data_IF_002007112627
#
_entry.id   IF_002007112627
#
_cell.length_a   1.000
_cell.length_b   1.000
_cell.length_c   1.000
_cell.angle_alpha   90.00
_cell.angle_beta   90.00
_cell.angle_gamma   90.00
#
_symmetry.space_group_name_H-M   'P 1'
#
loop_
_entity.id
_entity.type
_entity.pdbx_description
1 polymer ?
#
# COMPACT_ATOMS: atom_id res chain seq x y z
N UNK A 1 -25.33 0.47 41.66
CA UNK A 1 -25.37 -0.06 40.80
C UNK A 1 -25.05 -1.83 40.88
N UNK A 2 -26.27 -2.92 39.88
CA UNK A 2 -25.76 -4.35 40.48
C UNK A 2 -24.73 -4.78 39.74
N UNK A 3 -23.98 -5.36 40.09
CA UNK A 3 -22.83 -6.70 39.39
C UNK A 3 -23.22 -6.79 37.89
N UNK A 4 -24.15 -7.23 37.94
CA UNK A 4 -25.13 -7.73 36.64
C UNK A 4 -24.99 -6.59 35.74
N UNK A 5 -25.43 -5.31 36.11
CA UNK A 5 -25.75 -4.07 35.02
C UNK A 5 -24.05 -3.56 34.85
N UNK A 6 -23.59 -3.77 35.58
CA UNK A 6 -21.61 -3.34 35.19
C UNK A 6 -21.23 -4.72 34.21
N UNK A 7 -21.41 -5.65 34.17
CA UNK A 7 -21.05 -6.97 33.57
C UNK A 7 -21.73 -6.62 32.01
N UNK A 8 -22.54 -5.95 32.31
CA UNK A 8 -24.02 -5.59 31.09
C UNK A 8 -23.19 -4.77 30.04
N UNK A 9 -23.33 -3.62 31.10
CA UNK A 9 -22.46 -2.09 29.93
C UNK A 9 -21.23 -2.86 29.36
N UNK A 10 -20.50 -3.32 30.37
CA UNK A 10 -18.70 -3.73 29.67
C UNK A 10 -18.92 -4.91 28.63
N UNK A 11 -19.99 -5.68 28.58
CA UNK A 11 -20.63 -6.38 27.33
C UNK A 11 -20.74 -5.80 26.03
N UNK A 12 -22.03 -4.70 26.54
CA UNK A 12 -22.37 -3.63 25.21
C UNK A 12 -20.78 -2.67 24.56
N UNK A 13 -20.40 -2.30 25.26
CA UNK A 13 -19.00 -1.84 24.59
C UNK A 13 -17.54 -2.47 24.09
N UNK A 14 -17.88 -3.59 24.39
CA UNK A 14 -16.96 -4.69 24.00
C UNK A 14 -17.85 -4.93 22.64
N UNK A 15 -19.12 -5.45 22.55
CA UNK A 15 -19.63 -5.80 21.20
C UNK A 15 -19.24 -4.46 20.27
N UNK A 16 -19.41 -2.81 20.96
CA UNK A 16 -19.41 -2.11 20.05
C UNK A 16 -17.78 -1.80 18.69
N UNK A 17 -17.39 -1.86 20.46
CA UNK A 17 -15.57 -1.84 19.50
C UNK A 17 -15.26 -3.19 18.56
N UNK A 18 -16.02 -3.78 18.67
CA UNK A 18 -15.39 -4.94 17.83
C UNK A 18 -16.08 -5.12 16.94
N UNK A 19 -16.82 -4.63 16.62
CA UNK A 19 -18.05 -4.27 15.10
C UNK A 19 -17.58 -2.95 14.43
N UNK A 20 -17.05 -1.87 15.23
CA UNK A 20 -16.63 -0.62 14.81
C UNK A 20 -14.81 -1.22 14.39
N UNK A 21 -14.48 -2.18 14.78
CA UNK A 21 -12.92 -2.41 14.38
C UNK A 21 -13.30 -3.92 13.27
N UNK A 22 -14.22 -4.59 13.12
CA UNK A 22 -14.10 -5.64 11.89
C UNK A 22 -14.76 -4.51 10.84
N UNK A 23 -15.40 -3.59 11.36
CA UNK A 23 -15.86 -2.16 9.87
C UNK A 23 -14.43 -1.82 9.01
N UNK A 24 -14.07 -1.34 10.34
CA UNK A 24 -12.62 -0.95 9.10
C UNK A 24 -11.58 -1.98 9.26
N UNK A 25 -11.77 -2.74 9.03
CA UNK A 25 -10.56 -4.03 8.63
C UNK A 25 -11.47 -4.30 7.48
N UNK A 26 -12.48 -4.90 7.19
CA UNK A 26 -13.37 -5.18 5.89
C UNK A 26 -13.08 -4.05 4.30
N UNK A 27 -12.61 -2.79 5.30
CA UNK A 27 -12.61 -1.32 4.10
C UNK A 27 -10.78 -1.90 3.50
N UNK A 28 -10.59 -2.53 3.44
CA UNK A 28 -8.76 -2.97 2.78
C UNK A 28 -8.80 -4.40 2.59
N UNK A 29 -8.40 -4.65 1.23
CA UNK A 29 -7.44 -5.81 1.15
C UNK A 29 -8.52 -6.92 0.69
N UNK A 30 -9.90 -6.52 1.26
CA UNK A 30 -11.40 -7.74 0.94
C UNK A 30 -11.71 -8.01 -0.55
N UNK A 31 -12.66 -8.41 -0.27
CA UNK A 31 -13.48 -8.10 -1.40
C UNK A 31 -14.02 -7.22 -2.02
N UNK A 32 -14.69 -6.39 -1.43
CA UNK A 32 -15.20 -5.19 -1.59
C UNK A 32 -14.41 -3.91 -1.29
N UNK A 33 -13.30 -3.92 -0.10
CA UNK A 33 -12.42 -2.83 -0.27
C UNK A 33 -11.22 -3.06 -1.35
N UNK A 34 -10.28 -1.31 -1.93
CA UNK A 34 -9.75 -1.62 -2.68
C UNK A 34 -8.28 -2.72 -1.94
N UNK A 35 -7.27 -2.95 -3.19
CA UNK A 35 -6.27 -3.49 -2.58
C UNK A 35 -5.41 -2.59 -1.68
N UNK A 36 -4.39 -3.72 -1.20
CA UNK A 36 -3.72 -3.36 0.06
C UNK A 36 -2.80 -2.91 -0.68
N UNK A 37 -2.64 -1.49 -0.56
CA UNK A 37 -1.25 -0.58 -1.29
C UNK A 37 -0.34 -0.98 -0.68
N UNK A 38 0.90 -1.83 -0.90
CA UNK A 38 2.40 -1.93 -0.34
C UNK A 38 3.24 -1.62 -0.59
N UNK A 39 3.87 -0.26 -0.31
CA UNK A 39 4.99 0.20 -0.66
C UNK A 39 6.74 -0.38 -0.30
N UNK A 40 7.07 -1.02 -0.85
CA UNK A 40 8.66 -1.52 -0.60
C UNK A 40 9.37 -0.57 -1.10
N UNK A 41 10.62 -0.05 -0.20
CA UNK A 41 11.68 0.90 0.72
C UNK A 41 12.58 0.29 0.52
N UNK A 42 13.94 -0.02 -0.21
CA UNK A 42 14.95 -0.34 0.21
C UNK A 42 15.68 0.42 0.93
N UNK A 43 16.26 0.13 2.37
CA UNK A 43 17.09 1.35 3.01
C UNK A 43 18.61 2.04 2.93
N UNK A 44 19.19 0.64 2.10
CA UNK A 44 20.37 -0.04 2.16
C UNK A 44 20.61 0.01 0.54
N UNK A 45 21.86 0.48 -0.17
CA UNK A 45 22.44 0.07 -1.90
C UNK A 45 22.27 -1.32 -1.99
N UNK A 46 22.95 -1.79 -1.12
CA UNK A 46 23.18 -3.39 -1.12
C UNK A 46 21.81 -3.98 -1.26
N UNK A 47 20.78 -3.90 -0.74
CA UNK A 47 19.79 -4.67 -0.92
C UNK A 47 19.02 -4.59 -2.43
N UNK A 48 18.51 -6.07 -2.57
CA UNK A 48 18.31 -6.56 -4.13
C UNK A 48 16.79 -6.65 -4.24
N UNK A 49 15.69 -5.65 -4.64
CA UNK A 49 14.70 -5.24 -4.73
C UNK A 49 13.90 -6.85 -5.96
N UNK A 50 14.53 -7.12 -6.40
CA UNK A 50 14.33 -8.02 -7.20
C UNK A 50 14.00 -9.56 -6.85
N UNK A 51 15.34 -9.52 -5.97
CA UNK A 51 15.02 -10.80 -4.72
C UNK A 51 14.00 -10.55 -3.87
N UNK A 52 13.60 -9.46 -3.67
CA UNK A 52 12.60 -9.63 -2.42
C UNK A 52 11.36 -9.72 -3.31
N UNK A 53 11.46 -9.09 -4.32
CA UNK A 53 9.86 -9.14 -5.30
C UNK A 53 9.72 -10.92 -5.49
N UNK A 54 10.47 -11.39 -6.20
CA UNK A 54 10.40 -12.92 -6.02
C UNK A 54 10.37 -13.57 -4.98
N UNK A 55 10.73 -13.21 -3.98
CA UNK A 55 9.78 -14.28 -2.54
C UNK A 55 8.34 -13.55 -1.97
N UNK A 56 8.27 -12.21 -2.87
CA UNK A 56 6.69 -12.05 -2.03
C UNK A 56 6.06 -12.50 -3.64
N UNK A 57 6.65 -12.93 -4.34
CA UNK A 57 5.29 -13.42 -5.93
C UNK A 57 5.38 -14.87 -5.75
N UNK A 58 5.41 -15.26 -4.62
CA UNK A 58 4.74 -16.73 -4.64
C UNK A 58 3.64 -17.19 -4.89
N UNK A 59 3.54 -18.36 -6.31
CA UNK A 59 2.68 -18.58 -6.64
C UNK A 59 1.23 -19.66 -5.96
N UNK A 60 2.20 -20.18 -4.97
CA UNK A 60 1.71 -21.21 -4.23
C UNK A 60 0.87 -20.53 -3.04
N UNK A 61 1.40 -19.21 -2.69
CA UNK A 61 0.72 -18.22 -1.87
C UNK A 61 -0.29 -17.67 -2.59
N UNK A 62 -0.18 -17.56 -3.82
CA UNK A 62 -1.72 -16.55 -5.03
C UNK A 62 -1.41 -16.63 -6.15
N UNK A 63 -2.25 -16.17 -6.78
CA UNK A 63 -2.21 -15.20 -8.11
C UNK A 63 -1.79 -14.17 -8.00
N UNK A 64 -0.28 -14.42 -9.24
CA UNK A 64 0.55 -12.68 -9.37
C UNK A 64 -0.22 -12.45 -10.99
N UNK A 65 -0.25 -11.11 -10.66
CA UNK A 65 -0.14 -10.42 -11.72
C UNK A 65 0.42 -9.42 -11.78
N UNK A 66 1.30 -9.54 -12.58
CA UNK A 66 2.56 -8.56 -12.92
C UNK A 66 2.34 -7.42 -13.81
N UNK A 67 2.76 -6.54 -13.48
CA UNK A 67 2.50 -5.13 -14.23
C UNK A 67 3.97 -4.18 -14.43
N UNK A 68 4.60 -4.24 -15.19
CA UNK A 68 6.04 -3.16 -15.62
C UNK A 68 5.14 -1.86 -15.86
N UNK A 69 5.61 -0.44 -15.23
CA UNK A 69 5.49 0.58 -15.45
C UNK A 69 6.67 1.05 -15.39
N UNK A 70 7.02 1.46 -16.52
CA UNK A 70 8.20 2.84 -16.59
C UNK A 70 9.54 2.21 -16.14
N UNK A 71 9.58 1.11 -15.96
CA UNK A 71 11.26 0.46 -15.32
C UNK A 71 10.95 -0.03 -13.95
N UNK A 72 9.61 0.73 -13.36
CA UNK A 72 9.44 -0.05 -11.51
C UNK A 72 8.79 -1.28 -11.60
N UNK A 73 9.08 -2.01 -10.84
CA UNK A 73 8.20 -3.27 -10.76
C UNK A 73 7.55 -2.98 -10.06
N UNK A 74 5.97 -3.38 -10.46
CA UNK A 74 5.08 -3.42 -9.63
C UNK A 74 4.07 -4.53 -10.01
N UNK A 75 3.44 -5.14 -8.62
CA UNK A 75 2.46 -6.42 -9.28
C UNK A 75 1.15 -6.58 -8.29
N UNK A 76 0.28 -7.16 -8.86
CA UNK A 76 -0.90 -7.32 -7.97
C UNK A 76 -0.87 -9.01 -7.18
N UNK A 77 -0.85 -8.90 -6.13
CA UNK A 77 -1.10 -10.51 -5.23
C UNK A 77 -2.53 -10.75 -5.05
N UNK A 78 -2.80 -11.62 -5.67
CA UNK A 78 -4.43 -12.05 -5.14
C UNK A 78 -4.39 -13.42 -4.38
N UNK A 79 -4.68 -13.19 -3.01
CA UNK A 79 -4.68 -14.62 -1.80
C UNK A 79 -5.72 -14.79 -1.54
N UNK A 80 -6.40 -15.92 -2.15
CA UNK A 80 -8.09 -16.56 -1.57
C UNK A 80 -7.38 -17.20 -0.43
N UNK A 81 -6.48 -18.02 -0.14
CA UNK A 81 -6.38 -18.54 1.41
C UNK A 81 -6.48 -17.65 2.51
N UNK A 82 -5.21 -16.22 2.04
CA UNK A 82 -5.26 -15.49 3.09
C UNK A 82 -6.83 -14.13 3.02
N UNK A 83 -7.33 -14.67 2.09
CA UNK A 83 -8.74 -13.74 1.22
C UNK A 83 -8.67 -12.16 1.77
N UNK A 84 -7.62 -12.09 0.82
CA UNK A 84 -6.94 -10.58 0.61
C UNK A 84 -6.11 -10.03 -0.22
N UNK A 85 -6.19 -9.09 -0.94
CA UNK A 85 -5.22 -8.53 -1.83
C UNK A 85 -4.79 -7.51 -1.82
N UNK A 86 -3.30 -7.89 -2.51
CA UNK A 86 -2.30 -6.60 -2.48
C UNK A 86 -1.94 -5.88 -3.69
N UNK A 87 -1.67 -4.74 -3.60
CA UNK A 87 -0.77 -4.11 -4.67
C UNK A 87 0.77 -3.70 -4.43
N UNK A 88 1.78 -4.30 -4.65
CA UNK A 88 3.29 -3.77 -4.36
C UNK A 88 3.22 -2.86 -5.56
N UNK A 89 4.37 -1.76 -4.94
CA UNK A 89 5.24 -1.06 -5.37
C UNK A 89 6.29 -0.60 -4.94
N UNK A 90 7.87 -0.88 -5.58
CA UNK A 90 8.99 -0.06 -5.16
C UNK A 90 8.90 1.10 -5.74
N UNK A 91 9.57 1.98 -4.81
CA UNK A 91 10.67 2.91 -5.25
C UNK A 91 12.04 2.65 -4.18
N UNK A 92 12.99 3.19 -4.94
CA UNK A 92 14.30 2.98 -4.54
C UNK A 92 14.96 4.62 -4.04
N UNK A 93 15.25 4.91 -3.09
CA UNK A 93 15.93 6.52 -2.44
C UNK A 93 17.17 6.45 -3.63
N UNK A 94 17.31 7.11 -4.89
CA UNK A 94 18.36 7.10 -5.70
C UNK A 94 18.62 8.57 -5.10
N UNK A 95 19.95 9.40 -5.48
CA UNK A 95 20.11 10.99 -5.46
C UNK A 95 19.47 10.92 -6.54
N UNK A 96 18.56 12.16 -6.12
CA UNK A 96 17.88 12.81 -7.05
C UNK A 96 16.13 12.07 -7.38
N UNK A 97 15.66 11.40 -6.86
CA UNK A 97 14.15 10.07 -6.96
C UNK A 97 13.58 10.26 -5.51
N UNK A 98 13.77 10.75 -4.55
CA UNK A 98 13.44 11.04 -3.19
C UNK A 98 11.88 11.70 -3.64
N UNK A 99 11.25 12.25 -4.22
CA UNK A 99 10.21 12.65 -4.48
C UNK A 99 9.05 11.61 -4.70
N UNK A 100 9.68 10.62 -5.81
CA UNK A 100 9.12 9.22 -6.30
C UNK A 100 8.55 8.71 -4.58
N UNK A 101 9.39 8.73 -4.11
CA UNK A 101 9.31 7.91 -2.57
C UNK A 101 8.17 8.53 -1.86
N UNK A 102 8.35 9.75 -1.52
CA UNK A 102 7.54 10.29 -0.63
C UNK A 102 5.73 10.35 -1.54
N UNK A 103 5.75 10.48 -3.07
CA UNK A 103 4.53 10.77 -3.23
C UNK A 103 3.79 9.14 -3.48
N UNK A 104 4.61 8.27 -3.68
CA UNK A 104 3.95 7.02 -3.59
C UNK A 104 3.66 6.54 -2.32
N UNK A 105 4.29 7.12 -1.06
CA UNK A 105 4.70 6.76 0.51
C UNK A 105 2.99 7.66 1.06
N UNK A 106 2.23 8.66 -0.12
CA UNK A 106 1.60 9.70 0.73
C UNK A 106 0.51 8.37 0.62
N UNK A 107 0.38 7.89 -0.79
CA UNK A 107 -0.45 6.80 -0.98
C UNK A 107 -1.19 5.09 -0.46
N UNK A 108 0.05 5.25 -0.56
CA UNK A 108 0.41 3.60 0.06
C UNK A 108 -0.33 3.16 1.65
N UNK A 109 -0.95 2.49 1.78
CA UNK A 109 -1.80 1.89 2.44
C UNK A 109 -0.23 1.30 4.36
N UNK A 110 0.71 0.64 3.75
CA UNK A 110 1.93 0.42 4.41
C UNK A 110 2.94 0.10 3.50
N UNK A 111 3.93 0.70 4.42
CA UNK A 111 5.33 0.64 3.60
C UNK A 111 6.17 0.01 4.81
N UNK A 112 6.58 -1.16 3.51
CA UNK A 112 7.61 -2.00 3.35
C UNK A 112 9.18 -1.69 3.61
N UNK A 113 9.72 -1.47 4.56
CA UNK A 113 11.27 -1.06 4.92
C UNK A 113 11.98 -2.08 4.51
N UNK A 114 13.20 -2.10 3.70
CA UNK A 114 14.09 -3.47 3.84
C UNK A 114 15.24 -2.87 3.95
N UNK A 115 15.88 -3.62 5.59
CA UNK A 115 17.17 -3.06 5.27
C UNK A 115 18.32 -4.04 5.76
N UNK A 116 19.45 -3.84 5.31
CA UNK A 116 20.62 -4.72 5.00
C UNK A 116 21.15 -5.45 6.87
N UNK A 117 21.38 -6.41 6.53
CA UNK A 117 21.35 -7.58 7.93
C UNK A 117 22.84 -6.74 8.69
N UNK A 118 23.91 -6.14 8.05
CA UNK A 118 25.02 -5.78 8.47
C UNK A 118 24.70 -3.98 9.08
N UNK A 119 24.72 -3.29 8.50
CA UNK A 119 24.55 -1.55 8.92
C UNK A 119 23.09 -1.37 9.52
N UNK A 120 21.86 -1.84 8.89
CA UNK A 120 20.36 -1.85 8.64
C UNK A 120 20.08 -0.58 7.48
N UNK A 121 20.62 0.60 7.42
CA UNK A 121 20.31 1.06 6.59
C UNK A 121 21.59 2.50 6.35
N UNK A 122 21.87 2.77 5.31
CA UNK A 122 22.78 4.31 4.34
C UNK A 122 22.73 5.32 4.61
N UNK A 123 23.43 6.12 4.09
CA UNK A 123 23.45 7.76 4.29
C UNK A 123 21.86 8.12 3.80
N UNK A 124 21.82 7.40 2.10
CA UNK A 124 20.35 7.92 1.67
C UNK A 124 19.37 7.26 2.31
N UNK A 125 19.16 6.39 3.02
CA UNK A 125 18.24 5.61 3.36
C UNK A 125 17.44 6.51 4.83
N UNK A 126 18.78 6.91 5.72
CA UNK A 126 18.21 7.79 6.52
C UNK A 126 17.78 9.19 6.41
N UNK A 127 18.45 9.66 5.22
CA UNK A 127 17.72 11.10 4.58
C UNK A 127 16.33 10.70 4.70
N UNK A 128 16.16 9.73 3.48
CA UNK A 128 14.61 9.09 3.33
C UNK A 128 13.74 8.93 4.48
N UNK A 129 14.30 8.43 5.13
CA UNK A 129 13.43 7.83 6.52
C UNK A 129 13.22 9.33 7.23
N UNK A 130 14.20 10.30 7.40
CA UNK A 130 13.95 11.70 8.03
C UNK A 130 12.51 12.66 7.23
N UNK A 131 13.00 12.68 5.83
CA UNK A 131 11.76 13.12 5.11
C UNK A 131 10.36 12.34 5.42
N UNK A 132 10.30 10.87 5.36
CA UNK A 132 8.91 10.23 5.47
C UNK A 132 8.59 9.98 6.90
N UNK A 133 9.35 10.71 8.04
CA UNK A 133 8.73 10.86 9.28
C UNK A 133 8.23 11.94 9.63
N UNK A 134 8.51 13.35 8.37
CA UNK A 134 7.85 14.49 9.12
C UNK A 134 6.69 14.52 8.19
N UNK A 135 6.96 13.97 6.81
CA UNK A 135 5.82 14.12 6.23
C UNK A 135 4.35 13.18 6.81
N UNK A 136 4.60 12.00 7.47
CA UNK A 136 4.00 11.27 8.28
C UNK A 136 3.77 9.63 7.54
N UNK A 137 4.76 9.07 8.03
CA UNK A 137 4.53 7.26 7.70
C UNK A 137 2.93 6.76 8.17
N UNK A 138 3.02 6.25 6.97
CA UNK A 138 1.74 5.43 7.17
C UNK A 138 1.77 4.31 8.08
N UNK A 139 0.89 3.46 8.13
CA UNK A 139 1.41 1.94 8.78
C UNK A 139 2.60 1.48 8.24
N UNK A 140 3.69 1.07 8.90
CA UNK A 140 4.86 0.60 7.98
C UNK A 140 5.00 -1.08 9.00
N UNK A 141 6.45 -1.70 8.28
CA UNK A 141 6.71 -3.20 8.61
C UNK A 141 8.07 -3.06 8.22
N UNK A 142 9.46 -3.60 9.28
CA UNK A 142 10.52 -3.52 8.93
C UNK A 142 10.89 -5.40 8.49
N UNK A 143 11.68 -5.60 7.28
CA UNK A 143 12.07 -6.55 7.19
C UNK A 143 13.55 -6.53 6.94
N UNK A 144 14.61 -7.65 6.92
CA UNK A 144 15.96 -7.45 6.84
C UNK A 144 16.12 -8.96 6.00
N UNK A 145 17.03 -8.52 4.74
CA UNK A 145 17.45 -9.57 3.77
C UNK A 145 18.58 -9.53 4.01
N UNK A 146 19.64 -11.02 3.66
CA UNK A 146 21.03 -11.56 3.98
C UNK A 146 21.54 -11.53 5.36
N UNK A 147 20.25 -12.54 5.96
CA UNK A 147 21.03 -12.58 7.46
C UNK A 147 21.36 -14.16 7.01
N UNK A 148 20.38 -15.09 6.30
CA UNK A 148 20.36 -16.21 5.79
C UNK A 148 22.06 -16.74 5.13
N UNK A 149 22.10 -15.52 4.53
CA UNK A 149 24.00 -15.73 3.91
C UNK A 149 24.49 -15.52 5.01
N UNK A 150 25.08 -15.33 6.58
CA UNK A 150 25.76 -14.96 7.26
C UNK A 150 26.04 -16.41 8.26
N UNK A 151 27.55 -16.49 8.32
CA UNK A 151 28.10 -18.12 9.42
C UNK A 151 26.06 -17.65 10.59
N UNK A 152 26.30 -19.40 10.89
CA UNK A 152 24.94 -19.15 11.69
C UNK A 152 25.51 -18.62 13.18
N UNK A 153 26.73 -18.50 13.65
CA UNK A 153 27.05 -17.53 14.66
C UNK A 153 27.20 -16.24 14.62
N UNK A 154 27.04 -15.89 13.46
CA UNK A 154 27.17 -14.23 13.24
C UNK A 154 25.61 -14.10 13.04
N UNK A 155 24.92 -14.41 12.92
CA UNK A 155 23.28 -14.38 12.74
C UNK A 155 22.65 -14.12 13.58
N UNK A 156 22.61 -14.38 15.21
CA UNK A 156 22.17 -14.20 16.20
C UNK A 156 22.93 -12.49 16.42
N UNK A 157 24.28 -12.53 16.51
CA UNK A 157 24.57 -11.58 16.65
C UNK A 157 24.81 -10.41 15.85
N UNK A 158 24.13 -10.34 14.67
CA UNK A 158 23.46 -9.22 13.35
C UNK A 158 22.57 -9.01 13.79
N UNK A 159 21.39 -9.71 14.24
CA UNK A 159 20.29 -9.61 14.46
C UNK A 159 19.83 -8.49 15.93
N UNK A 160 20.89 -9.02 16.53
CA UNK A 160 20.90 -8.12 18.21
C UNK A 160 21.25 -7.06 17.90
N UNK A 161 22.38 -6.75 16.94
CA UNK A 161 22.94 -5.36 16.70
C UNK A 161 22.04 -4.21 15.97
N UNK A 162 21.42 -5.01 15.18
CA UNK A 162 20.14 -4.79 13.87
C UNK A 162 18.96 -3.84 15.29
N UNK A 163 18.83 -4.96 15.88
CA UNK A 163 17.24 -4.26 16.64
C UNK A 163 17.41 -3.22 17.61
N UNK A 164 19.46 -2.80 18.05
CA UNK A 164 19.48 -2.00 19.01
C UNK A 164 19.77 -0.93 17.94
N UNK A 165 20.26 -1.20 16.79
CA UNK A 165 20.42 0.12 15.59
C UNK A 165 18.67 0.72 15.90
N UNK A 166 18.00 -0.08 15.17
CA UNK A 166 16.53 -0.06 14.80
C UNK A 166 16.13 0.97 15.90
N UNK A 167 16.02 0.30 17.20
CA UNK A 167 15.39 0.43 18.49
C UNK A 167 15.25 2.59 18.07
N UNK A 168 16.92 3.03 18.21
CA UNK A 168 16.95 4.61 18.01
C UNK A 168 15.83 4.87 16.70
N UNK A 169 15.33 4.62 15.79
CA UNK A 169 14.53 5.29 15.15
C UNK A 169 13.07 4.17 14.72
N UNK A 170 12.86 3.46 15.38
CA UNK A 170 11.76 2.48 15.66
C UNK A 170 11.17 1.60 16.58
N UNK A 171 11.18 2.93 18.03
CA UNK A 171 10.42 2.08 19.17
C UNK A 171 9.94 0.84 18.91
N UNK A 172 9.90 -0.11 19.57
CA UNK A 172 8.87 -1.26 20.18
C UNK A 172 8.52 -2.21 18.46
N UNK A 173 9.50 -1.86 17.47
CA UNK A 173 9.22 -2.72 16.76
C UNK A 173 9.50 -3.85 15.86
N UNK A 174 8.86 -5.02 15.48
CA UNK A 174 9.42 -6.47 15.22
C UNK A 174 10.21 -6.31 13.81
N UNK A 175 11.39 -6.78 13.72
CA UNK A 175 12.35 -7.44 12.64
C UNK A 175 11.92 -8.31 12.32
N UNK A 176 10.97 -8.64 10.96
CA UNK A 176 11.28 -10.03 10.60
C UNK A 176 12.33 -10.04 9.11
N UNK A 177 12.25 -11.31 9.16
CA UNK A 177 13.41 -11.98 8.07
C UNK A 177 12.30 -11.61 6.83
N UNK A 178 13.40 -11.81 5.59
CA UNK A 178 12.71 -12.37 4.06
C UNK A 178 13.87 -12.47 3.54
N UNK A 179 14.11 -13.84 4.02
CA UNK A 179 15.48 -14.59 2.90
C UNK A 179 14.43 -15.59 2.86
N UNK A 180 13.37 -16.13 2.79
CA UNK A 180 12.74 -17.49 2.40
C UNK A 180 11.44 -16.97 1.72
N UNK A 181 10.54 -18.16 1.21
CA UNK A 181 9.59 -17.68 0.63
C UNK A 181 8.55 -18.52 2.43
N UNK A 182 9.09 -19.19 3.20
CA UNK A 182 7.72 -19.28 4.42
C UNK A 182 7.85 -17.70 5.20
N UNK A 183 9.04 -17.25 5.01
CA UNK A 183 9.52 -16.08 5.95
C UNK A 183 8.35 -14.81 4.94
N UNK A 184 8.18 -14.79 3.72
CA UNK A 184 7.46 -14.25 3.23
C UNK A 184 5.78 -14.12 3.65
N UNK A 185 5.40 -15.72 3.10
CA UNK A 185 4.17 -16.03 3.91
C UNK A 185 4.02 -15.47 5.15
N UNK A 186 4.97 -15.31 5.81
CA UNK A 186 4.72 -14.72 7.66
C UNK A 186 4.67 -13.48 7.36
N UNK A 187 5.24 -12.29 6.80
CA UNK A 187 5.54 -11.47 6.54
C UNK A 187 3.77 -10.29 5.46
N UNK A 188 3.12 -11.77 5.01
CA UNK A 188 2.11 -11.28 3.96
C UNK A 188 0.88 -11.08 5.06
N UNK A 189 0.93 -12.05 5.92
CA UNK A 189 0.02 -12.47 7.08
C UNK A 189 0.01 -11.42 8.04
N UNK A 190 1.38 -11.01 8.23
CA UNK A 190 1.43 -9.80 9.11
C UNK A 190 0.94 -8.81 8.80
N UNK A 191 1.39 -7.89 6.98
CA UNK A 191 0.63 -7.28 6.66
C UNK A 191 -0.65 -7.45 6.61
N UNK A 192 -1.46 -8.07 6.01
CA UNK A 192 -3.10 -8.47 6.30
C UNK A 192 -3.44 -8.11 7.65
N UNK A 193 -3.09 -8.25 8.55
CA UNK A 193 -3.97 -8.25 9.91
C UNK A 193 -3.17 -7.11 10.82
N UNK A 194 -1.98 -5.98 10.07
CA UNK A 194 -1.24 -5.10 11.16
C UNK A 194 -2.48 -3.81 11.25
N UNK A 195 -2.71 -3.65 12.02
CA UNK A 195 -3.49 -2.14 12.67
C UNK A 195 -2.98 -1.14 12.04
N UNK A 196 -3.76 -0.28 10.84
CA UNK A 196 -3.77 0.38 10.15
C UNK A 196 -3.68 1.78 10.95
N UNK A 197 -2.36 2.52 10.54
CA UNK A 197 -2.40 4.27 10.99
C UNK A 197 -2.98 4.79 10.34
N UNK A 198 -4.36 5.63 10.66
CA UNK A 198 -5.12 7.06 9.66
C UNK A 198 -4.06 7.99 9.43
N UNK A 199 -4.11 8.47 8.82
CA UNK A 199 -3.48 9.84 8.48
C UNK A 199 -4.18 10.54 7.90
N UNK A 200 -4.71 11.74 8.93
CA UNK A 200 -5.59 12.66 8.53
C UNK A 200 -6.48 13.48 7.64
N UNK A 201 -4.77 13.72 7.00
CA UNK A 201 -5.46 13.97 5.43
C UNK A 201 -5.76 13.18 4.69
N UNK A 202 -4.90 11.83 4.41
CA UNK A 202 -5.78 11.06 3.37
C UNK A 202 -6.97 10.52 3.94
N UNK A 203 -7.71 10.06 4.94
CA UNK A 203 -9.41 9.67 5.63
C UNK A 203 -9.88 11.29 5.31
N UNK A 204 -9.54 12.16 5.54
CA UNK A 204 -10.77 13.26 4.85
C UNK A 204 -10.54 13.90 3.52
N UNK A 205 -9.98 13.15 2.51
CA UNK A 205 -10.30 13.40 0.78
C UNK A 205 -10.42 12.34 0.50
N UNK A 206 -10.80 12.36 -1.06
CA UNK A 206 -10.50 10.90 -1.55
C UNK A 206 -9.44 11.41 -2.60
N UNK A 207 -8.92 10.55 -2.80
CA UNK A 207 -7.49 9.93 -3.93
C UNK A 207 -7.52 8.79 -4.34
N UNK A 208 -6.87 8.76 -5.41
CA UNK A 208 -6.66 7.62 -6.18
C UNK A 208 -5.29 7.48 -6.66
N UNK A 209 -4.95 6.10 -6.68
CA UNK A 209 -3.57 5.72 -7.39
C UNK A 209 -3.62 5.15 -8.77
N UNK A 210 -3.03 6.41 -10.15
CA UNK A 210 -3.65 5.84 -11.27
C UNK A 210 -2.71 3.95 -11.76
N UNK A 211 -3.52 3.65 -12.32
CA UNK A 211 -3.30 2.12 -12.27
C UNK A 211 -3.41 1.72 -13.82
N UNK A 212 -4.31 2.29 -14.53
CA UNK A 212 -3.48 2.71 -15.88
C UNK A 212 -3.83 4.23 -16.64
N UNK A 213 -3.26 4.77 -17.39
CA UNK A 213 -3.61 6.08 -17.79
C UNK A 213 -3.27 6.13 -19.26
N UNK A 214 -4.35 6.54 -19.87
CA UNK A 214 -4.79 6.70 -21.36
C UNK A 214 -4.85 8.07 -22.09
N UNK A 215 -4.13 8.68 -22.61
CA UNK A 215 -4.20 10.58 -22.87
C UNK A 215 -5.07 10.22 -24.40
N UNK A 216 -5.89 11.12 -24.59
CA UNK A 216 -6.59 11.32 -25.74
C UNK A 216 -6.34 12.71 -26.02
N UNK A 217 -5.88 13.21 -26.97
CA UNK A 217 -5.82 14.27 -27.80
C UNK A 217 -6.72 15.10 -27.83
N UNK A 218 -6.81 16.39 -27.94
CA UNK A 218 -7.95 16.84 -28.39
C UNK A 218 -7.45 17.65 -29.89
N UNK A 219 -9.22 17.45 -30.70
CA UNK A 219 -8.73 18.03 -32.44
C UNK A 219 -8.04 19.76 -32.29
N UNK A 220 -8.04 20.39 -31.35
CA UNK A 220 -7.24 21.65 -31.43
C UNK A 220 -5.99 21.90 -31.03
N UNK A 221 -5.43 21.43 -30.21
CA UNK A 221 -3.72 21.25 -29.93
C UNK A 221 -3.44 19.24 -29.33
N UNK A 222 -2.51 19.02 -29.72
CA UNK A 222 -1.84 17.25 -29.68
C UNK A 222 -1.53 17.74 -28.23
N UNK A 223 -1.03 19.03 -27.56
CA UNK A 223 -0.70 18.67 -25.95
C UNK A 223 -1.78 19.00 -24.74
N UNK A 224 -2.82 18.89 -25.08
CA UNK A 224 -4.36 19.48 -24.32
C UNK A 224 -5.17 18.26 -24.60
N UNK A 225 -5.65 17.96 -23.89
CA UNK A 225 -6.26 16.63 -23.85
C UNK A 225 -6.99 16.37 -23.03
N UNK A 226 -7.81 14.83 -23.29
CA UNK A 226 -8.29 13.71 -22.19
C UNK A 226 -7.47 13.18 -21.37
N UNK A 227 -7.11 12.93 -20.03
CA UNK A 227 -6.72 12.32 -19.65
C UNK A 227 -8.06 10.80 -19.09
N UNK A 228 -8.00 9.52 -19.54
CA UNK A 228 -7.93 9.05 -18.74
C UNK A 228 -7.44 7.76 -17.76
N UNK A 229 -8.06 8.26 -16.25
CA UNK A 229 -6.94 7.40 -15.11
C UNK A 229 -7.91 6.56 -14.72
N UNK A 230 -7.53 5.27 -14.85
CA UNK A 230 -8.39 4.12 -14.28
C UNK A 230 -7.77 3.47 -12.65
N UNK A 231 -7.92 3.71 -11.43
CA UNK A 231 -7.43 2.85 -10.38
C UNK A 231 -8.98 2.90 -9.50
N UNK A 232 -8.31 2.63 -7.95
CA UNK A 232 -9.40 2.84 -7.05
C UNK A 232 -9.38 3.45 -5.86
N UNK A 233 -10.52 4.04 -5.57
CA UNK A 233 -10.81 5.41 -5.04
C UNK A 233 -10.46 4.61 -3.48
N UNK A 234 -10.21 5.82 -2.88
CA UNK A 234 -9.69 5.71 -1.52
C UNK A 234 -10.07 6.70 -0.54
N UNK A 235 -9.93 6.73 0.99
CA UNK A 235 -10.50 7.86 1.61
C UNK A 235 -12.16 7.95 1.40
N UNK A 236 -12.69 9.52 1.00
CA UNK A 236 -13.80 10.08 0.82
C UNK A 236 -14.67 9.17 -0.32
N UNK A 237 -15.95 9.23 -0.87
CA UNK A 237 -16.09 9.37 -2.13
C UNK A 237 -15.77 10.20 -2.83
N UNK A 238 -15.60 10.15 -4.00
CA UNK A 238 -15.56 10.74 -5.23
C UNK A 238 -16.92 11.24 -5.77
N UNK A 239 -16.82 12.83 -5.92
CA UNK A 239 -17.64 13.42 -6.36
C UNK A 239 -17.26 14.61 -7.89
N UNK A 240 -17.65 14.55 -9.22
CA UNK A 240 -17.70 14.64 -10.44
C UNK A 240 -17.39 16.37 -10.06
N UNK A 241 -17.70 16.88 -9.47
CA UNK A 241 -18.29 18.27 -9.51
C UNK A 241 -17.11 18.68 -8.94
N UNK A 242 -16.00 17.85 -8.05
CA UNK A 242 -14.94 18.37 -7.16
C UNK A 242 -13.59 18.47 -8.00
N UNK A 243 -13.04 19.46 -7.85
CA UNK A 243 -11.64 19.94 -8.51
C UNK A 243 -10.91 18.40 -8.32
N UNK A 244 -10.07 17.99 -8.99
CA UNK A 244 -9.22 17.32 -9.07
C UNK A 244 -7.56 17.72 -9.19
N UNK A 245 -6.66 17.27 -8.43
CA UNK A 245 -5.36 17.68 -8.33
C UNK A 245 -4.60 16.93 -8.80
N UNK A 246 -3.83 16.97 -9.48
CA UNK A 246 -2.53 16.29 -10.02
C UNK A 246 -1.11 16.81 -9.88
N UNK A 247 -1.19 15.79 -8.77
CA UNK A 247 0.82 15.81 -8.35
C UNK A 247 1.66 15.99 -9.11
N UNK A 248 2.59 17.37 -8.68
CA UNK A 248 3.63 17.53 -9.94
C UNK A 248 2.89 18.13 -11.37
N UNK A 249 1.60 18.76 -11.09
CA UNK A 249 0.82 18.81 -12.41
C UNK A 249 -0.10 19.73 -12.28
N UNK A 250 -1.02 19.88 -10.90
CA UNK A 250 -2.07 21.13 -10.66
C UNK A 250 -3.43 20.51 -10.61
N UNK A 251 -4.49 21.52 -10.71
CA UNK A 251 -5.96 21.85 -10.18
C UNK A 251 -6.31 21.27 -11.74
N UNK A 252 -7.35 20.01 -12.08
CA UNK A 252 -8.23 19.91 -12.90
C UNK A 252 -9.17 19.65 -12.51
N UNK A 253 -10.64 20.24 -13.67
CA UNK A 253 -11.94 20.09 -13.33
C UNK A 253 -12.07 18.65 -13.56
N UNK A 254 -12.40 17.77 -13.32
CA UNK A 254 -13.32 16.32 -14.20
C UNK A 254 -14.36 16.61 -14.55
N UNK A 255 -14.68 15.86 -15.89
CA UNK A 255 -15.93 15.84 -16.69
C UNK A 255 -17.01 14.38 -16.33
N UNK A 256 -16.58 13.35 -15.91
CA UNK A 256 -17.06 12.13 -16.11
C UNK A 256 -16.23 11.17 -15.11
N UNK A 257 -17.37 10.64 -13.82
CA UNK A 257 -16.79 9.00 -13.84
C UNK A 257 -17.64 7.92 -14.10
N UNK A 258 -17.07 6.79 -14.30
CA UNK A 258 -17.57 5.68 -15.35
C UNK A 258 -16.94 4.64 -13.87
N UNK A 259 -17.66 3.87 -13.64
CA UNK A 259 -17.23 2.39 -12.98
C UNK A 259 -17.38 1.14 -14.10
N UNK A 260 -16.30 0.61 -13.99
CA UNK A 260 -16.12 -0.70 -15.10
C UNK A 260 -15.68 -1.76 -13.85
N UNK A 261 -15.77 -2.59 -14.75
CA UNK A 261 -15.98 -4.46 -14.01
C UNK A 261 -14.13 -4.24 -13.37
N UNK A 262 -14.26 -4.32 -11.91
CA UNK A 262 -13.15 -4.82 -11.55
C UNK A 262 -11.67 -5.83 -12.20
N UNK A 263 -10.57 -5.45 -12.72
CA UNK A 263 -9.78 -6.09 -13.23
C UNK A 263 -9.32 -7.64 -12.91
N UNK A 264 -8.94 -7.20 -11.22
CA UNK A 264 -8.65 -8.13 -10.17
C UNK A 264 -9.53 -8.15 -9.09
N UNK A 265 -10.46 -9.15 -9.30
CA UNK A 265 -11.23 -9.49 -8.40
C UNK A 265 -10.89 -10.82 -7.48
N UNK A 266 -11.04 -10.39 -5.91
CA UNK A 266 -10.66 -11.79 -4.92
C UNK A 266 -10.97 -13.02 -5.31
N UNK A 267 -12.42 -13.24 -5.91
CA UNK A 267 -13.48 -14.28 -5.98
C UNK A 267 -13.47 -14.08 -7.54
N UNK A 268 -12.86 -14.92 -8.32
CA UNK A 268 -13.45 -15.18 -9.51
C UNK A 268 -15.12 -15.65 -10.09
N UNK A 269 -15.38 -16.84 -9.27
CA UNK A 269 -16.53 -17.48 -9.22
C UNK A 269 -18.38 -16.96 -9.10
N UNK A 270 -18.35 -15.84 -8.97
CA UNK A 270 -19.49 -15.28 -8.97
C UNK A 270 -19.35 -14.12 -10.21
N UNK A 271 -19.24 -13.94 -11.37
CA UNK A 271 -19.76 -13.51 -12.03
C UNK A 271 -21.38 -14.01 -12.53
N UNK A 272 -22.24 -13.68 -11.78
CA UNK A 272 -23.74 -13.85 -11.93
C UNK A 272 -24.26 -12.15 -11.54
N UNK A 273 -24.83 -11.84 -12.46
CA UNK A 273 -25.26 -10.44 -13.05
C UNK A 273 -26.83 -10.30 -11.71
N UNK A 274 -26.22 -9.41 -10.57
CA UNK A 274 -26.84 -9.07 -9.79
C UNK A 274 -26.66 -7.67 -9.52
N UNK A 275 -27.97 -6.63 -9.93
CA UNK A 275 -28.22 -5.60 -9.66
C UNK A 275 -28.00 -4.97 -8.09
N UNK A 276 -28.05 -3.62 -8.17
CA UNK A 276 -27.02 -2.70 -7.04
C UNK A 276 -26.56 -3.50 -5.17
N UNK A 277 -25.38 -2.34 -4.99
CA UNK A 277 -25.42 -1.91 -3.76
C UNK A 277 -24.18 -2.61 -2.97
N UNK A 278 -23.45 -2.27 -3.27
CA UNK A 278 -22.10 -2.53 -2.90
C UNK A 278 -20.77 -2.24 -3.35
N UNK A 279 -20.76 -0.85 -4.33
CA UNK A 279 -19.19 -0.42 -5.19
C UNK A 279 -17.92 -0.56 -4.49
N UNK A 280 -17.35 -1.86 -5.21
CA UNK A 280 -16.14 -1.39 -5.47
C UNK A 280 -16.06 -1.22 -6.85
N UNK A 281 -15.32 0.25 -6.18
CA UNK A 281 -15.39 1.19 -7.51
C UNK A 281 -13.63 0.96 -8.02
N UNK A 282 -13.40 0.51 -8.97
CA UNK A 282 -12.34 1.15 -10.28
C UNK A 282 -13.20 2.20 -10.62
N UNK A 283 -12.63 3.39 -10.59
CA UNK A 283 -13.21 4.52 -10.92
C UNK A 283 -12.66 4.74 -12.77
N UNK A 284 -13.27 4.47 -13.49
CA UNK A 284 -12.68 4.76 -15.44
C UNK A 284 -13.09 6.44 -15.43
N UNK A 285 -12.34 7.27 -16.23
CA UNK A 285 -12.65 8.23 -16.98
C UNK A 285 -12.61 9.61 -15.65
N UNK A 286 -11.56 10.17 -16.01
CA UNK A 286 -11.38 11.82 -15.82
C UNK A 286 -11.29 11.76 -16.99
N UNK A 287 -12.36 13.30 -17.15
CA UNK A 287 -11.52 14.42 -18.74
C UNK A 287 -11.26 16.09 -17.90
N UNK A 288 -10.00 15.86 -18.22
CA UNK A 288 -9.39 17.14 -17.65
C UNK A 288 -9.31 17.97 -18.61
N UNK A 289 -10.35 19.07 -18.33
CA UNK A 289 -10.36 20.60 -19.42
C UNK A 289 -9.28 21.69 -18.75
N UNK A 290 -8.22 22.17 -19.06
CA UNK A 290 -7.49 22.73 -18.35
C UNK A 290 -8.19 24.13 -19.00
N UNK A 291 -8.20 25.15 -17.63
CA UNK A 291 -8.87 26.07 -17.58
C UNK A 291 -7.47 27.04 -17.31
N UNK A 292 -7.32 27.68 -19.26
CA UNK A 292 -6.27 28.66 -18.77
C UNK A 292 -7.20 30.12 -18.33
#
# INVERSE_FOLDING_TARGET
>A
LSRVDQRHRASQLRKQKKEAALAEKRQLGSKDGPPHHVLVVPLHSRISLPEAFHLLQDSDTGTVHLREWGGTGSFMLLCPRLKHRWFFTSAKPAPGDLHTVLDMAKVADTILFLLDSLEGWDSTGDYCLSCLFAQGLPTYTLAVQGVSGLPPRKQIDARKKLSKAVEKRFPDDKLLLLDTQQEAGMLLRQLANQKQRHLAFRDRRAYLLAHTADFVPSEESNLVGTLKVSGYVRGQTLNVNSLLHIIGHGDFRMKQIDAPMDPFPLNSGVIKSQKDQGMAMEVRLMFLKAIY
#
